data_IF_173876806468
#
_entry.id   IF_173876806468
#
_cell.length_a   1.000
_cell.length_b   1.000
_cell.length_c   1.000
_cell.angle_alpha   90.00
_cell.angle_beta   90.00
_cell.angle_gamma   90.00
#
_symmetry.space_group_name_H-M   'P 1'
#
loop_
_entity.id
_entity.type
_entity.pdbx_description
1 polymer ?
#
# COMPACT_ATOMS: atom_id res chain seq x y z
N UNK A 1 -0.30 -35.09 16.43
CA UNK A 1 -1.73 -33.87 17.29
C UNK A 1 -0.76 -32.52 16.44
N UNK A 2 -1.61 -32.20 15.65
CA UNK A 2 -1.17 -31.05 14.56
C UNK A 2 -2.64 -29.80 15.12
N UNK A 3 -1.96 -28.58 15.47
CA UNK A 3 -2.98 -27.73 15.44
C UNK A 3 -3.12 -27.24 14.24
N UNK A 4 -4.26 -26.93 14.03
CA UNK A 4 -4.64 -26.08 12.61
C UNK A 4 -4.67 -24.84 12.98
N UNK A 5 -3.71 -23.64 12.20
CA UNK A 5 -4.09 -22.47 12.27
C UNK A 5 -5.16 -22.29 10.75
N UNK A 6 -6.39 -21.89 11.23
CA UNK A 6 -7.25 -21.50 10.54
C UNK A 6 -7.36 -19.93 10.96
N UNK A 7 -7.01 -18.65 9.57
CA UNK A 7 -7.29 -17.65 9.70
C UNK A 7 -8.44 -17.19 9.97
N UNK A 8 -8.78 -16.68 11.61
CA UNK A 8 -10.38 -15.54 11.36
C UNK A 8 -10.81 -15.09 10.77
N UNK A 9 -11.70 -15.63 9.73
CA UNK A 9 -13.11 -14.88 9.21
C UNK A 9 -13.16 -13.54 10.52
N UNK A 10 -12.99 -12.44 10.32
CA UNK A 10 -13.76 -11.31 10.87
C UNK A 10 -15.21 -11.74 10.68
N UNK A 11 -16.41 -11.19 11.87
CA UNK A 11 -17.24 -11.14 11.15
C UNK A 11 -17.46 -9.16 11.25
N UNK A 12 -17.97 -9.33 9.94
CA UNK A 12 -18.98 -8.39 9.36
C UNK A 12 -18.40 -6.51 9.21
N UNK A 13 -17.27 -6.16 8.55
CA UNK A 13 -16.85 -5.18 8.24
C UNK A 13 -16.27 -5.21 6.96
N UNK A 14 -17.02 -4.55 6.02
CA UNK A 14 -16.56 -3.89 4.90
C UNK A 14 -15.25 -3.17 5.22
N UNK A 15 -14.29 -3.14 4.38
CA UNK A 15 -13.19 -2.15 4.50
C UNK A 15 -13.84 -0.85 3.98
N UNK A 16 -13.50 0.00 4.89
CA UNK A 16 -13.86 1.27 4.79
C UNK A 16 -15.08 1.31 5.41
N UNK A 17 -15.92 0.63 6.17
CA UNK A 17 -17.44 0.83 7.10
C UNK A 17 -16.27 0.78 8.65
N UNK A 18 -16.80 2.39 9.22
CA UNK A 18 -16.66 3.02 10.04
C UNK A 18 -16.68 1.90 11.14
N UNK A 19 -15.59 1.66 12.23
CA UNK A 19 -15.79 0.48 13.42
C UNK A 19 -17.32 1.16 14.01
N UNK A 20 -17.78 -0.13 14.33
CA UNK A 20 -18.70 -0.02 15.45
C UNK A 20 -18.76 1.01 16.24
N UNK A 21 -20.08 1.66 16.73
CA UNK A 21 -20.18 2.70 17.97
C UNK A 21 -19.21 2.31 19.32
N UNK A 22 -19.13 0.73 19.57
CA UNK A 22 -18.73 0.30 20.42
C UNK A 22 -17.70 -0.57 19.77
N UNK A 23 -16.62 -0.38 18.91
CA UNK A 23 -15.13 -0.37 18.71
C UNK A 23 -14.56 -0.29 19.63
N UNK A 24 -13.51 -0.54 20.25
CA UNK A 24 -12.32 -0.61 21.03
C UNK A 24 -11.04 -1.26 20.63
N UNK A 25 -10.63 -0.01 20.00
CA UNK A 25 -9.00 -0.91 18.98
C UNK A 25 -8.02 -1.18 20.17
N UNK A 26 -7.45 -1.92 19.26
CA UNK A 26 -6.48 -3.06 20.37
C UNK A 26 -5.04 -3.50 19.56
N UNK A 27 -4.17 -2.55 20.12
CA UNK A 27 -3.10 -2.53 19.30
C UNK A 27 -2.31 -4.34 19.49
N UNK A 28 -2.26 -4.96 18.19
CA UNK A 28 -1.58 -6.36 18.28
C UNK A 28 -0.56 -5.84 17.90
N UNK A 29 0.89 -6.12 18.69
CA UNK A 29 1.73 -6.36 18.11
C UNK A 29 2.20 -6.90 17.17
N UNK A 30 2.96 -6.88 16.25
CA UNK A 30 3.60 -7.33 14.74
C UNK A 30 4.99 -8.31 15.60
N UNK A 31 5.25 -8.21 17.00
CA UNK A 31 6.66 -7.74 17.75
C UNK A 31 7.04 -6.81 17.22
N UNK A 32 8.19 -5.86 17.49
CA UNK A 32 9.45 -5.84 17.10
C UNK A 32 9.99 -7.71 17.30
N UNK A 33 9.36 -8.12 16.05
CA UNK A 33 10.23 -9.37 15.60
C UNK A 33 11.62 -9.05 15.74
N UNK A 34 12.73 -9.89 15.79
CA UNK A 34 14.26 -9.51 15.41
C UNK A 34 13.87 -9.37 14.05
N UNK A 35 13.68 -9.57 13.12
CA UNK A 35 13.23 -9.97 11.96
C UNK A 35 12.85 -8.35 11.55
N UNK A 36 11.60 -7.25 12.01
CA UNK A 36 11.47 -6.09 11.73
C UNK A 36 12.34 -4.86 12.11
N UNK A 37 13.15 -5.63 13.40
CA UNK A 37 14.20 -4.45 14.28
C UNK A 37 15.53 -4.58 13.05
N UNK A 38 15.49 -5.72 12.80
CA UNK A 38 16.93 -5.95 11.67
C UNK A 38 16.63 -5.34 10.27
N UNK A 39 15.17 -4.93 9.67
CA UNK A 39 15.02 -4.57 8.62
C UNK A 39 15.25 -2.61 8.87
N UNK A 40 14.84 -2.32 10.07
CA UNK A 40 15.21 -0.82 10.34
C UNK A 40 15.98 -0.83 11.15
N UNK A 41 17.18 -1.14 11.41
CA UNK A 41 18.28 -0.51 11.88
C UNK A 41 19.54 -0.46 11.07
N UNK A 42 19.90 -0.41 9.71
CA UNK A 42 20.18 0.52 8.95
C UNK A 42 20.05 2.07 9.02
N UNK A 43 18.87 2.05 9.26
CA UNK A 43 18.22 3.80 8.70
C UNK A 43 18.33 4.39 10.64
N UNK A 44 17.81 5.74 9.90
CA UNK A 44 17.34 7.21 10.90
C UNK A 44 16.75 7.93 10.13
N UNK A 45 15.88 8.67 11.15
CA UNK A 45 15.01 9.62 10.41
C UNK A 45 15.34 10.84 11.35
N UNK A 46 14.55 11.93 11.04
CA UNK A 46 14.75 13.30 11.49
C UNK A 46 13.57 13.39 12.19
N UNK A 47 13.00 13.95 13.47
CA UNK A 47 11.90 13.32 14.54
C UNK A 47 11.01 14.91 13.58
N UNK A 48 10.65 15.05 12.25
CA UNK A 48 9.69 15.68 11.62
C UNK A 48 9.70 14.76 10.36
N UNK A 49 10.41 14.02 10.16
CA UNK A 49 10.16 12.86 9.02
C UNK A 49 9.74 11.40 10.39
N UNK A 50 10.08 11.61 11.24
CA UNK A 50 9.34 10.12 12.07
C UNK A 50 7.44 10.81 12.20
N UNK A 51 7.41 11.91 12.44
CA UNK A 51 5.72 12.78 12.96
C UNK A 51 5.82 12.50 11.51
N UNK A 52 5.77 12.63 10.06
CA UNK A 52 5.25 12.62 9.26
C UNK A 52 4.67 11.15 8.98
N UNK A 53 5.61 9.95 9.15
CA UNK A 53 5.49 8.91 8.65
C UNK A 53 4.95 8.28 9.77
N UNK A 54 4.45 8.92 11.01
CA UNK A 54 3.30 8.00 12.07
C UNK A 54 2.36 8.55 11.49
N UNK A 55 2.23 9.93 11.11
CA UNK A 55 0.83 11.01 10.79
C UNK A 55 0.05 10.76 11.70
N UNK A 56 0.34 10.22 13.36
CA UNK A 56 -0.62 10.62 14.26
C UNK A 56 0.22 10.96 15.65
N UNK A 57 1.57 11.19 15.27
CA UNK A 57 2.18 12.20 16.53
C UNK A 57 2.80 12.99 16.40
N UNK A 58 3.15 14.20 16.72
CA UNK A 58 3.54 15.48 16.54
C UNK A 58 5.02 15.80 16.65
N UNK A 59 6.11 16.33 16.31
CA UNK A 59 7.33 16.06 16.75
C UNK A 59 7.45 16.35 18.23
N UNK A 60 6.85 16.72 18.80
CA UNK A 60 6.84 16.94 19.88
C UNK A 60 6.79 15.51 20.79
N UNK A 61 5.58 15.06 20.57
CA UNK A 61 5.58 13.29 20.98
C UNK A 61 6.84 12.46 20.56
N UNK A 62 6.81 13.10 19.45
CA UNK A 62 8.15 11.96 18.44
C UNK A 62 9.33 12.27 19.45
N UNK A 63 9.88 13.19 19.76
CA UNK A 63 10.94 13.92 20.39
C UNK A 63 11.05 13.19 21.75
N UNK A 64 9.81 13.32 22.51
CA UNK A 64 9.70 12.23 23.82
C UNK A 64 10.00 10.85 23.82
N UNK A 65 9.73 10.32 22.54
CA UNK A 65 9.55 8.74 22.63
C UNK A 65 11.43 8.75 22.21
N UNK A 66 12.22 9.59 21.14
CA UNK A 66 13.56 9.37 20.71
C UNK A 66 13.95 9.51 22.25
N UNK A 67 13.47 10.52 23.18
CA UNK A 67 14.55 10.88 24.85
C UNK A 67 14.60 10.13 25.44
N UNK A 68 13.40 9.13 25.28
CA UNK A 68 13.21 7.45 25.47
C UNK A 68 14.13 6.11 25.66
N UNK A 69 14.27 6.27 24.16
CA UNK A 69 14.83 4.65 23.97
C UNK A 69 16.52 5.31 23.40
N UNK A 70 16.64 6.99 22.92
CA UNK A 70 17.92 7.25 22.81
C UNK A 70 18.46 8.69 23.86
N UNK A 71 18.52 8.55 24.81
CA UNK A 71 18.94 9.17 25.97
C UNK A 71 20.14 10.34 25.29
N UNK A 72 21.44 9.70 24.82
CA UNK A 72 22.76 10.42 24.76
C UNK A 72 22.54 11.02 22.95
N UNK A 73 21.43 10.56 22.12
CA UNK A 73 21.21 11.26 21.13
C UNK A 73 20.91 12.74 20.96
N UNK A 74 22.24 13.54 19.99
CA UNK A 74 21.91 15.09 19.89
C UNK A 74 20.53 15.24 19.56
N UNK A 75 20.13 16.55 20.06
CA UNK A 75 18.80 17.08 19.71
C UNK A 75 18.51 17.60 18.25
N UNK A 76 19.62 17.72 17.39
CA UNK A 76 19.75 17.88 15.77
C UNK A 76 20.25 16.29 15.29
N UNK A 77 20.18 15.41 15.71
CA UNK A 77 21.35 13.97 14.71
C UNK A 77 19.89 13.23 14.52
N UNK A 78 19.53 12.96 13.40
CA UNK A 78 18.46 11.96 13.30
C UNK A 78 18.49 10.83 14.32
N UNK A 79 17.42 10.21 14.65
CA UNK A 79 17.05 9.13 15.33
C UNK A 79 17.01 7.70 14.63
N UNK A 80 17.51 6.63 15.07
CA UNK A 80 18.14 5.69 14.45
C UNK A 80 16.64 5.05 14.82
N UNK A 81 15.69 3.95 13.48
CA UNK A 81 14.45 3.82 13.47
C UNK A 81 13.96 2.24 14.73
N UNK A 82 15.69 1.40 15.01
CA UNK A 82 14.94 0.42 15.48
C UNK A 82 15.07 0.74 17.04
N UNK A 83 15.95 1.58 18.02
CA UNK A 83 15.47 1.88 19.12
C UNK A 83 13.99 2.69 19.58
N UNK A 84 13.72 3.10 18.36
CA UNK A 84 12.50 4.05 18.38
C UNK A 84 11.00 2.78 18.54
N UNK A 85 11.39 1.81 17.22
CA UNK A 85 10.23 0.98 16.71
C UNK A 85 10.52 0.37 18.37
N UNK A 86 11.28 -0.43 18.65
CA UNK A 86 11.39 -1.51 19.95
C UNK A 86 10.80 -0.41 20.74
N UNK A 87 11.01 0.75 21.28
CA UNK A 87 10.03 1.63 22.70
C UNK A 87 8.74 1.75 22.46
N UNK A 88 8.45 1.85 21.20
CA UNK A 88 6.90 1.77 20.33
C UNK A 88 6.65 0.66 20.61
N UNK A 89 6.99 -0.44 20.13
CA UNK A 89 5.92 -1.97 20.44
C UNK A 89 6.17 -2.42 22.06
N UNK A 90 7.44 -1.97 22.73
CA UNK A 90 7.40 -2.63 23.82
C UNK A 90 6.81 -2.09 24.95
N UNK A 91 6.76 -0.47 24.67
CA UNK A 91 6.44 0.42 25.83
C UNK A 91 5.19 1.07 25.63
N UNK A 92 5.66 1.72 24.29
CA UNK A 92 4.50 3.05 24.25
C UNK A 92 2.83 2.54 23.68
N UNK A 93 2.98 1.53 22.79
CA UNK A 93 1.38 0.94 22.01
C UNK A 93 0.40 0.09 22.95
N UNK A 94 1.73 -0.62 23.81
CA UNK A 94 1.23 -1.27 24.58
C UNK A 94 -0.75 -1.11 25.53
N UNK A 95 -0.45 0.16 25.85
CA UNK A 95 -1.08 0.86 26.83
C UNK A 95 -1.64 2.02 25.88
N UNK A 96 -3.16 1.73 25.86
CA UNK A 96 -4.30 2.53 25.18
C UNK A 96 -4.05 3.93 25.27
N UNK A 97 -3.30 3.87 26.37
CA UNK A 97 -3.93 5.77 27.33
C UNK A 97 -2.62 6.73 27.00
N UNK A 98 -1.61 5.77 25.77
CA UNK A 98 -0.45 6.36 25.71
C UNK A 98 -1.01 6.86 23.80
N UNK A 99 -1.94 6.78 23.27
CA UNK A 99 -1.91 6.57 21.90
C UNK A 99 -1.88 8.27 21.55
N UNK A 100 -1.25 8.34 20.56
CA UNK A 100 -1.05 9.85 20.05
C UNK A 100 -2.82 10.22 19.19
N UNK A 101 -3.54 9.95 19.60
CA UNK A 101 -5.28 10.73 19.38
C UNK A 101 -6.65 9.84 19.80
N UNK A 102 -7.52 10.28 19.27
CA UNK A 102 -8.68 9.50 19.79
C UNK A 102 -9.42 8.53 18.78
N UNK A 103 -8.61 8.41 17.74
CA UNK A 103 -10.09 8.08 16.47
C UNK A 103 -9.48 6.49 16.78
N UNK A 104 -10.24 5.98 15.88
CA UNK A 104 -10.74 4.35 16.27
C UNK A 104 -9.33 3.88 14.82
N UNK A 105 -9.20 4.57 13.57
CA UNK A 105 -8.38 4.45 13.32
C UNK A 105 -7.13 4.42 13.29
N UNK A 106 -5.95 5.04 14.44
CA UNK A 106 -5.28 5.33 14.64
C UNK A 106 -4.58 3.55 15.41
N UNK A 107 -5.60 2.85 15.33
CA UNK A 107 -5.07 1.10 15.70
C UNK A 107 -3.95 1.02 14.57
N UNK A 108 -4.71 0.79 13.17
CA UNK A 108 -4.32 0.45 11.74
C UNK A 108 -3.30 1.17 11.46
N UNK A 109 -3.13 2.14 11.93
CA UNK A 109 -1.18 3.21 11.59
C UNK A 109 -0.11 2.84 12.58
N UNK A 110 -0.82 2.17 13.74
CA UNK A 110 0.33 1.79 14.56
C UNK A 110 0.34 0.15 14.49
N UNK A 111 -0.05 -0.62 13.74
CA UNK A 111 -0.15 -1.53 13.32
C UNK A 111 1.29 -2.11 11.88
N UNK A 112 1.30 -0.76 11.55
CA UNK A 112 1.99 -0.75 9.70
C UNK A 112 3.25 0.45 10.32
N UNK A 113 3.64 0.82 11.69
CA UNK A 113 4.29 1.41 12.09
C UNK A 113 5.79 1.44 11.22
N UNK A 114 6.48 0.37 11.31
CA UNK A 114 7.67 -0.16 10.75
C UNK A 114 7.76 0.36 9.20
N UNK A 115 6.47 -0.43 8.64
CA UNK A 115 6.67 -0.01 7.31
C UNK A 115 6.20 1.68 6.46
N UNK A 116 5.57 1.97 7.68
CA UNK A 116 5.55 3.61 7.29
C UNK A 116 6.75 4.42 7.89
N UNK A 117 7.92 4.22 8.47
CA UNK A 117 9.02 4.54 8.34
C UNK A 117 9.89 4.28 7.75
N UNK A 118 9.84 2.76 6.95
CA UNK A 118 10.41 2.49 6.16
C UNK A 118 10.38 3.34 4.53
N UNK A 119 9.03 3.47 4.41
CA UNK A 119 8.22 4.49 3.54
C UNK A 119 8.78 5.57 3.39
N UNK A 120 9.19 6.87 4.32
CA UNK A 120 9.49 7.61 4.25
C UNK A 120 11.12 7.49 4.40
N UNK A 121 11.72 6.18 4.74
CA UNK A 121 13.34 6.24 4.17
C UNK A 121 13.22 6.48 2.62
N UNK A 122 12.47 5.45 2.02
CA UNK A 122 12.44 5.23 0.40
C UNK A 122 12.08 6.65 -0.24
N UNK A 123 10.97 7.16 0.16
CA UNK A 123 10.65 8.70 -0.38
C UNK A 123 12.08 9.45 -0.07
N UNK A 124 12.37 9.38 1.18
CA UNK A 124 14.01 10.36 1.17
C UNK A 124 15.24 10.02 0.44
N UNK A 125 15.17 8.42 0.26
CA UNK A 125 15.93 8.21 -0.56
C UNK A 125 15.83 8.49 -2.04
N UNK A 126 14.71 8.07 -2.70
CA UNK A 126 14.18 8.28 -4.10
C UNK A 126 13.79 9.57 -4.70
N UNK A 127 13.73 10.43 -3.38
CA UNK A 127 13.14 11.92 -3.89
C UNK A 127 13.86 12.83 -4.66
N UNK A 128 15.12 12.64 -4.72
CA UNK A 128 16.00 13.83 -5.34
C UNK A 128 16.00 13.70 -7.10
N UNK A 129 16.09 12.37 -6.91
CA UNK A 129 16.84 11.31 -8.12
C UNK A 129 15.85 11.02 -8.95
N UNK A 130 14.77 10.91 -8.83
CA UNK A 130 13.90 10.05 -9.53
C UNK A 130 12.67 10.81 -9.86
N UNK A 131 12.42 11.92 -10.12
CA UNK A 131 11.14 13.06 -10.50
C UNK A 131 10.29 12.35 -11.97
N UNK A 132 11.62 11.43 -12.81
CA UNK A 132 10.96 12.14 -14.06
C UNK A 132 10.23 10.05 -14.49
N UNK A 133 10.55 9.43 -13.49
CA UNK A 133 10.24 7.80 -13.71
C UNK A 133 9.60 7.03 -11.68
N UNK A 134 9.26 8.09 -11.16
CA UNK A 134 8.54 7.38 -9.75
C UNK A 134 7.64 6.22 -10.30
N UNK A 135 6.96 6.34 -11.44
CA UNK A 135 5.63 5.72 -11.90
C UNK A 135 6.51 4.29 -11.68
N UNK A 136 7.58 3.65 -12.21
CA UNK A 136 8.23 2.82 -12.50
C UNK A 136 8.28 2.04 -11.23
N UNK A 137 9.44 3.11 -10.50
CA UNK A 137 9.85 2.78 -9.35
C UNK A 137 8.59 2.25 -8.28
N UNK A 138 7.22 2.96 -8.10
CA UNK A 138 6.48 2.76 -7.56
C UNK A 138 5.70 1.34 -7.54
N UNK A 139 5.60 1.14 -9.02
CA UNK A 139 5.25 -0.21 -9.77
C UNK A 139 6.14 -1.17 -9.69
N UNK A 140 7.08 -1.19 -9.47
CA UNK A 140 8.17 -2.08 -8.71
C UNK A 140 8.22 -2.79 -7.19
N UNK A 141 7.88 -1.42 -6.06
CA UNK A 141 7.53 -1.64 -5.17
C UNK A 141 6.23 -2.71 -4.61
N UNK A 142 4.98 -1.68 -5.25
CA UNK A 142 3.77 -2.58 -5.16
C UNK A 142 4.14 -4.18 -6.10
N UNK A 143 4.54 -4.03 -6.50
CA UNK A 143 5.29 -5.64 -7.45
C UNK A 143 5.71 -6.14 -6.13
N UNK A 144 7.29 -5.92 -5.63
CA UNK A 144 7.95 -6.48 -4.83
C UNK A 144 6.90 -6.63 -2.89
N UNK A 145 5.64 -5.78 -2.81
CA UNK A 145 4.56 -5.93 -1.78
C UNK A 145 3.53 -7.29 -1.96
N UNK A 146 3.39 -7.53 -3.40
CA UNK A 146 2.85 -8.23 -3.70
C UNK A 146 3.02 -9.99 -3.53
N UNK A 147 4.20 -9.91 -4.18
CA UNK A 147 5.30 -11.12 -3.73
C UNK A 147 5.79 -11.48 -2.25
N UNK A 148 5.90 -10.05 -1.57
CA UNK A 148 5.82 -10.66 0.19
C UNK A 148 4.65 -10.87 0.36
N UNK A 149 3.57 -10.44 0.21
CA UNK A 149 1.88 -11.29 0.34
C UNK A 149 2.40 -12.91 0.41
N UNK A 150 2.62 -13.61 -0.79
CA UNK A 150 2.67 -14.70 -1.26
C UNK A 150 3.60 -15.40 -0.83
N UNK A 151 4.61 -14.51 -0.17
CA UNK A 151 6.14 -15.49 0.19
C UNK A 151 6.30 -16.47 1.21
N UNK A 152 6.57 -17.43 1.01
CA UNK A 152 6.72 -18.50 1.98
C UNK A 152 8.66 -19.34 2.27
N UNK A 153 9.03 -18.15 1.69
CA UNK A 153 10.39 -18.23 1.98
C UNK A 153 11.15 -17.98 3.16
N UNK A 154 12.60 -17.75 3.35
CA UNK A 154 13.31 -16.94 4.14
C UNK A 154 13.33 -15.27 3.82
N UNK A 155 13.04 -14.30 4.58
CA UNK A 155 13.60 -12.51 4.75
C UNK A 155 14.85 -12.37 3.95
N UNK A 156 15.91 -13.29 4.10
CA UNK A 156 17.15 -12.84 3.73
C UNK A 156 17.11 -13.50 2.41
N UNK A 157 16.86 -14.86 1.52
CA UNK A 157 16.28 -14.67 0.28
C UNK A 157 15.41 -13.49 -0.37
N UNK A 158 14.67 -13.19 0.19
CA UNK A 158 13.75 -12.14 -0.67
C UNK A 158 14.52 -10.50 -0.83
N UNK A 159 15.20 -10.62 0.78
CA UNK A 159 16.31 -9.45 0.64
C UNK A 159 17.09 -9.14 -1.20
N UNK A 160 17.23 -10.33 -1.25
CA UNK A 160 18.19 -10.44 -2.55
C UNK A 160 17.43 -10.36 -3.76
N UNK A 161 16.25 -10.16 -4.08
CA UNK A 161 15.31 -10.29 -5.13
C UNK A 161 15.69 -8.99 -6.16
N UNK A 162 16.05 -8.13 -5.64
CA UNK A 162 16.82 -6.89 -6.62
C UNK A 162 18.29 -6.76 -6.87
N UNK A 163 18.84 -8.74 -6.35
CA UNK A 163 20.77 -8.25 -7.03
C UNK A 163 20.41 -8.59 -8.39
N UNK A 164 21.87 -8.08 -8.86
CA UNK A 164 21.80 -8.65 -10.34
C UNK A 164 21.99 -10.02 -10.01
N UNK A 165 22.46 -10.52 -9.48
CA UNK A 165 22.20 -12.28 -9.00
C UNK A 165 21.88 -12.82 -7.78
N UNK A 166 20.62 -12.76 -7.28
CA UNK A 166 19.51 -13.45 -6.32
C UNK A 166 20.23 -14.68 -5.86
N UNK A 167 19.83 -15.14 -4.61
CA UNK A 167 20.30 -16.09 -4.17
C UNK A 167 19.48 -17.85 -5.10
N UNK A 168 19.60 -18.98 -5.29
CA UNK A 168 18.84 -20.02 -5.88
C UNK A 168 17.69 -20.14 -5.05
N UNK A 169 17.88 -19.86 -3.99
CA UNK A 169 16.58 -20.35 -3.08
C UNK A 169 15.75 -18.88 -3.21
N UNK A 170 16.02 -17.52 -3.54
CA UNK A 170 15.06 -16.68 -3.99
C UNK A 170 14.12 -16.91 -5.05
N UNK A 171 14.87 -17.42 -6.53
CA UNK A 171 13.96 -18.32 -7.68
C UNK A 171 13.30 -18.91 -7.08
N UNK A 172 13.46 -20.61 -6.13
CA UNK A 172 12.64 -21.48 -5.85
C UNK A 172 11.44 -20.68 -5.47
N UNK A 173 11.66 -19.99 -4.19
CA UNK A 173 10.68 -19.14 -3.13
C UNK A 173 9.57 -17.90 -4.43
N UNK A 174 10.38 -17.25 -4.83
CA UNK A 174 9.70 -16.34 -6.32
C UNK A 174 8.82 -17.82 -6.83
N UNK A 175 9.21 -18.72 -7.71
CA UNK A 175 8.04 -19.76 -8.05
C UNK A 175 7.22 -19.97 -7.26
N UNK A 176 7.28 -20.22 -6.31
CA UNK A 176 6.31 -20.65 -5.02
C UNK A 176 5.14 -19.82 -5.05
N UNK A 177 5.70 -18.93 -4.45
CA UNK A 177 5.02 -17.10 -4.49
C UNK A 177 3.93 -17.17 -5.36
N UNK A 178 4.04 -17.34 -7.11
CA UNK A 178 3.47 -16.86 -8.26
C UNK A 178 2.32 -17.85 -8.37
N UNK A 179 2.99 -18.94 -8.17
CA UNK A 179 1.73 -20.66 -7.74
C UNK A 179 0.88 -20.37 -6.68
N UNK A 180 0.92 -19.74 -5.73
CA UNK A 180 0.15 -19.36 -4.36
C UNK A 180 -0.47 -18.49 -4.66
N UNK A 181 -0.37 -16.80 -5.51
CA UNK A 181 -1.19 -16.36 -5.50
C UNK A 181 -2.66 -16.55 -6.43
N UNK A 182 -3.06 -15.80 -6.14
CA UNK A 182 -4.53 -15.69 -7.04
C UNK A 182 -4.67 -15.76 -8.47
N UNK A 183 -5.34 -16.71 -8.88
CA UNK A 183 -5.71 -17.22 -10.45
C UNK A 183 -6.06 -16.11 -11.14
N UNK A 184 -6.70 -14.96 -10.84
CA UNK A 184 -7.00 -13.62 -11.07
C UNK A 184 -5.52 -13.24 -11.56
N UNK A 185 -4.69 -12.95 -10.49
CA UNK A 185 -3.01 -11.97 -10.87
C UNK A 185 -2.30 -12.95 -12.11
N UNK A 186 -2.62 -14.19 -12.67
CA UNK A 186 -1.83 -14.96 -13.12
C UNK A 186 -1.35 -14.32 -14.52
N UNK A 187 -2.22 -13.09 -15.35
CA UNK A 187 -1.66 -12.56 -16.68
C UNK A 187 -1.21 -11.40 -16.28
N UNK A 188 -1.37 -10.78 -14.78
CA UNK A 188 -0.40 -9.13 -14.40
C UNK A 188 1.08 -9.80 -13.76
N UNK A 189 0.89 -10.98 -13.12
CA UNK A 189 2.18 -11.18 -12.28
C UNK A 189 3.10 -11.81 -13.61
N UNK A 190 2.70 -12.26 -14.52
CA UNK A 190 3.23 -13.45 -15.75
C UNK A 190 3.77 -12.60 -16.65
N UNK A 191 3.38 -11.45 -16.71
CA UNK A 191 3.32 -10.55 -18.45
C UNK A 191 3.40 -9.21 -17.90
N UNK A 192 3.28 -8.35 -16.92
CA UNK A 192 3.63 -7.12 -16.22
C UNK A 192 4.53 -6.90 -15.26
N UNK A 193 4.26 -7.57 -14.16
CA UNK A 193 5.27 -7.89 -12.99
C UNK A 193 6.61 -8.44 -13.08
N UNK A 194 6.36 -9.39 -13.31
CA UNK A 194 7.81 -10.42 -13.21
C UNK A 194 8.94 -9.46 -14.30
N UNK A 195 8.28 -9.42 -16.23
CA UNK A 195 9.26 -8.74 -16.39
C UNK A 195 9.95 -7.59 -15.74
N UNK A 196 9.10 -6.69 -14.84
CA UNK A 196 9.45 -5.55 -14.43
C UNK A 196 10.53 -5.57 -13.42
N UNK A 197 10.61 -7.19 -12.70
CA UNK A 197 11.40 -7.08 -11.53
C UNK A 197 12.82 -7.65 -12.25
N UNK A 198 12.49 -8.04 -13.07
CA UNK A 198 13.88 -8.71 -13.71
C UNK A 198 14.61 -8.20 -14.07
N UNK A 199 13.34 -7.05 -14.84
CA UNK A 199 14.45 -5.86 -15.75
C UNK A 199 15.07 -5.15 -14.49
N UNK A 200 14.34 -4.92 -13.28
CA UNK A 200 14.76 -3.83 -12.49
C UNK A 200 16.36 -4.56 -11.40
N UNK A 201 16.55 -5.72 -11.62
CA UNK A 201 17.77 -6.63 -10.82
C UNK A 201 18.99 -6.14 -11.85
N UNK A 202 19.39 -5.68 -10.48
CA UNK A 202 20.56 -4.77 -10.85
C UNK A 202 21.44 -3.96 -11.08
N UNK A 203 19.76 -2.58 -10.94
CA UNK A 203 20.28 -1.41 -11.56
C UNK A 203 20.03 -0.68 -10.21
N UNK A 204 19.86 -0.52 -8.75
CA UNK A 204 19.54 -0.35 -7.76
C UNK A 204 21.11 -1.20 -6.62
N UNK A 205 21.88 0.08 -6.46
CA UNK A 205 23.63 0.04 -5.32
C UNK A 205 22.49 -1.52 -4.20
N UNK A 206 23.62 -2.27 -3.64
CA UNK A 206 23.01 -3.13 -2.96
C UNK A 206 21.87 -2.39 -1.68
N UNK A 207 22.57 -1.39 -0.94
CA UNK A 207 21.71 -0.51 -0.06
C UNK A 207 20.39 -0.04 -0.25
N UNK A 208 19.93 0.47 -1.47
CA UNK A 208 18.73 0.56 -2.23
C UNK A 208 17.77 -0.39 -2.37
N UNK A 209 18.39 -1.65 -2.88
CA UNK A 209 17.64 -2.64 -3.19
C UNK A 209 17.66 -3.35 -1.71
N UNK A 210 18.00 -3.35 -0.68
CA UNK A 210 17.97 -4.12 0.42
C UNK A 210 16.87 -3.19 1.00
N UNK A 211 16.67 -2.06 0.75
CA UNK A 211 15.99 -1.01 1.53
C UNK A 211 14.46 -1.02 0.61
N UNK A 212 14.67 -1.64 -0.81
CA UNK A 212 13.06 -1.15 -1.62
C UNK A 212 12.40 -3.03 -0.99
N UNK A 213 13.35 -3.48 -0.99
CA UNK A 213 13.26 -5.22 -0.74
C UNK A 213 12.51 -5.50 0.88
N UNK A 214 13.27 -4.64 1.78
CA UNK A 214 12.85 -4.99 3.21
C UNK A 214 11.08 -3.31 3.70
N UNK A 215 11.22 -2.76 2.77
CA UNK A 215 10.03 -2.34 2.99
C UNK A 215 8.89 -2.99 2.38
N UNK A 216 9.00 -3.65 1.19
CA UNK A 216 8.25 -4.56 1.00
C UNK A 216 7.73 -5.71 1.55
N UNK A 217 9.12 -6.65 2.40
CA UNK A 217 8.39 -7.47 3.01
C UNK A 217 7.45 -6.33 4.81
N UNK A 218 8.28 -5.48 5.07
CA UNK A 218 7.41 -4.62 6.42
C UNK A 218 5.82 -4.74 5.77
N UNK A 219 5.83 -3.95 4.51
CA UNK A 219 4.43 -3.83 4.04
C UNK A 219 3.41 -5.06 3.62
N UNK A 220 4.24 -5.92 2.77
CA UNK A 220 3.45 -7.21 2.34
C UNK A 220 3.21 -8.26 3.34
N UNK A 221 4.12 -8.11 4.29
CA UNK A 221 4.33 -9.60 5.15
C UNK A 221 3.73 -9.32 6.40
N UNK A 222 4.11 -7.83 7.10
CA UNK A 222 3.90 -7.40 8.76
C UNK A 222 2.98 -6.03 8.60
N UNK A 223 2.30 -5.69 7.10
CA UNK A 223 1.77 -4.49 7.84
C UNK A 223 0.12 -4.95 7.10
N UNK A 224 -0.25 -6.15 7.20
CA UNK A 224 -1.94 -7.03 7.16
C UNK A 224 -2.46 -6.47 5.92
N UNK A 225 -3.39 -5.80 6.07
CA UNK A 225 -4.52 -5.68 4.45
C UNK A 225 -4.44 -4.50 4.23
N UNK A 226 -3.18 -3.57 5.02
CA UNK A 226 -3.06 -1.78 4.43
C UNK A 226 -2.23 -1.85 3.63
N UNK A 227 -1.62 -2.70 2.92
CA UNK A 227 -0.01 -2.45 2.34
C UNK A 227 0.00 -0.47 0.88
N UNK A 228 -1.73 -0.61 0.64
CA UNK A 228 -1.59 0.94 -0.08
C UNK A 228 -1.88 2.21 0.27
N UNK A 229 -1.97 1.89 2.00
CA UNK A 229 -1.78 2.99 2.67
C UNK A 229 -0.22 3.45 2.78
N UNK A 230 0.61 2.55 2.96
CA UNK A 230 1.78 2.93 3.47
C UNK A 230 2.90 3.21 1.41
N UNK A 231 2.17 2.66 0.97
CA UNK A 231 2.58 2.82 -0.77
C UNK A 231 2.25 4.48 -1.20
N UNK A 232 0.79 4.88 -0.27
CA UNK A 232 0.44 6.19 -0.83
C UNK A 232 1.73 7.41 0.03
N UNK A 233 1.87 7.24 0.95
CA UNK A 233 3.07 8.33 1.60
C UNK A 233 3.98 7.87 0.69
N UNK A 234 4.44 7.34 -0.04
CA UNK A 234 6.08 7.19 -1.08
C UNK A 234 5.62 8.31 -2.31
N UNK A 235 3.91 7.70 -2.63
CA UNK A 235 3.50 8.16 -3.88
C UNK A 235 3.58 9.45 -3.83
N UNK A 236 2.77 10.15 -2.74
CA UNK A 236 2.65 11.72 -2.72
C UNK A 236 3.98 11.73 -2.27
N UNK A 237 4.93 11.77 -1.62
CA UNK A 237 6.31 12.37 -1.42
C UNK A 237 7.09 12.47 -2.64
N UNK A 238 6.94 11.62 -3.75
CA UNK A 238 8.08 11.25 -5.15
C UNK A 238 7.18 12.14 -6.34
N UNK A 239 5.47 12.53 -5.87
CA UNK A 239 4.86 13.11 -6.82
C UNK A 239 5.45 14.62 -6.87
N UNK A 240 4.85 15.26 -7.92
CA UNK A 240 5.74 16.43 -8.38
C UNK A 240 4.43 17.55 -7.70
N UNK A 241 5.10 18.50 -6.54
CA UNK A 241 4.14 19.11 -5.79
C UNK A 241 3.38 19.92 -6.02
N UNK A 242 3.29 20.24 -7.72
CA UNK A 242 2.77 21.51 -8.60
C UNK A 242 1.22 20.23 -9.25
N UNK A 243 1.14 18.80 -8.47
CA UNK A 243 0.44 18.16 -9.26
C UNK A 243 -1.00 17.66 -7.82
N UNK A 244 -1.84 18.13 -8.53
CA UNK A 244 -3.32 18.09 -7.15
C UNK A 244 -3.50 16.29 -7.03
N UNK A 245 -3.51 16.62 -6.18
CA UNK A 245 -3.82 15.04 -5.17
C UNK A 245 -5.23 15.48 -5.12
N UNK A 246 -5.95 14.44 -4.56
CA UNK A 246 -7.19 14.42 -4.78
C UNK A 246 -7.63 15.34 -3.79
N UNK A 247 -8.45 16.39 -3.86
CA UNK A 247 -8.61 16.90 -2.31
C UNK A 247 -9.96 16.30 -1.87
N UNK A 248 -10.09 16.95 -0.27
CA UNK A 248 -11.29 16.35 0.51
C UNK A 248 -12.42 16.22 -0.56
N UNK A 249 -12.54 17.38 -1.27
CA UNK A 249 -13.89 17.72 -1.99
C UNK A 249 -14.45 16.11 -3.04
N UNK A 250 -12.99 16.51 -3.37
CA UNK A 250 -13.10 14.76 -4.84
C UNK A 250 -13.51 13.36 -4.08
N UNK A 251 -12.17 13.00 -3.06
CA UNK A 251 -12.84 12.81 -2.05
C UNK A 251 -14.23 12.10 -1.18
N UNK A 252 -14.83 13.41 -1.11
CA UNK A 252 -16.30 13.28 -0.32
C UNK A 252 -17.33 12.88 -1.73
N UNK A 253 -16.55 13.67 -3.25
CA UNK A 253 -17.61 13.10 -4.08
C UNK A 253 -17.87 11.77 -4.27
N UNK A 254 -16.46 11.20 -4.35
CA UNK A 254 -16.69 9.73 -4.89
C UNK A 254 -17.38 9.14 -3.29
N UNK A 255 -17.00 9.50 -2.41
CA UNK A 255 -17.96 8.91 -1.45
C UNK A 255 -19.75 9.14 -1.35
N UNK A 256 -20.06 9.93 -1.96
CA UNK A 256 -21.19 10.19 -2.37
C UNK A 256 -22.03 9.63 -3.28
N UNK A 257 -21.05 9.16 -3.97
CA UNK A 257 -21.53 7.91 -5.28
C UNK A 257 -21.54 6.97 -4.58
N UNK A 258 -20.40 6.80 -4.01
CA UNK A 258 -20.68 4.83 -3.09
C UNK A 258 -22.43 5.40 -2.47
N UNK A 259 -22.26 5.80 -2.04
CA UNK A 259 -23.34 5.62 -0.80
C UNK A 259 -24.64 6.19 -1.76
N UNK A 260 -24.56 6.76 -2.53
CA UNK A 260 -25.97 6.57 -3.44
C UNK A 260 -26.30 5.35 -3.84
N UNK A 261 -25.24 4.56 -4.71
CA UNK A 261 -25.26 3.29 -5.37
C UNK A 261 -25.50 2.14 -4.28
N UNK A 262 -25.20 2.21 -2.80
CA UNK A 262 -25.37 1.76 -1.70
C UNK A 262 -27.02 1.42 -1.52
N UNK A 263 -27.34 2.87 -1.61
CA UNK A 263 -28.57 3.32 -1.06
C UNK A 263 -29.53 2.63 -1.76
N UNK A 264 -29.34 2.85 -3.05
CA UNK A 264 -30.10 2.32 -4.11
C UNK A 264 -30.45 0.72 -4.62
N UNK A 265 -28.94 -0.11 -4.29
CA UNK A 265 -29.27 -1.08 -4.04
C UNK A 265 -29.98 -1.84 -3.04
N UNK A 266 -29.71 -1.29 -1.54
CA UNK A 266 -30.98 -1.77 -0.67
C UNK A 266 -31.86 -1.51 -0.94
N UNK A 267 -32.98 -0.11 -1.88
CA UNK A 267 -33.95 -0.26 -2.18
C UNK A 267 -34.52 -1.28 -3.27
N UNK A 268 -33.58 -1.87 -4.14
CA UNK A 268 -34.08 -2.51 -5.15
C UNK A 268 -33.52 -4.23 -4.99
N UNK A 269 -33.11 -4.34 -3.14
CA UNK A 269 -33.20 -5.50 -2.39
C UNK A 269 -34.45 -5.66 -2.11
N UNK A 270 -35.26 -4.51 -1.82
CA UNK A 270 -36.53 -5.02 -1.32
C UNK A 270 -37.57 -5.56 -1.93
N UNK A 271 -38.30 -6.10 -1.47
CA UNK A 271 -39.15 -7.51 -2.35
C UNK A 271 -40.76 -6.61 -2.87
N UNK A 272 -40.81 -5.35 -2.29
CA UNK A 272 -42.24 -4.88 -2.79
C UNK A 272 -41.25 -3.53 -3.54
N UNK A 273 -40.17 -3.55 -3.98
CA UNK A 273 -39.94 -2.39 -4.75
C UNK A 273 -40.53 -2.72 -6.48
N UNK A 274 -40.99 -1.95 -7.02
CA UNK A 274 -41.54 -1.71 -8.16
C UNK A 274 -41.03 -0.61 -9.33
N UNK A 275 -39.73 -0.55 -8.54
CA UNK A 275 -39.04 0.23 -9.44
C UNK A 275 -37.64 -0.59 -10.01
N UNK A 276 -37.19 -0.64 -11.35
CA UNK A 276 -36.04 -0.94 -12.25
C UNK A 276 -34.92 -0.59 -11.39
N UNK A 277 -34.02 -1.52 -11.09
CA UNK A 277 -32.78 -1.44 -10.25
C UNK A 277 -32.46 0.05 -10.88
N UNK A 278 -31.89 1.02 -9.93
CA UNK A 278 -31.30 2.57 -11.11
C UNK A 278 -30.25 2.13 -11.86
N UNK A 279 -29.86 2.26 -12.59
CA UNK A 279 -28.00 2.22 -13.25
C UNK A 279 -27.32 2.74 -12.67
N UNK A 280 -26.09 1.79 -11.82
CA UNK A 280 -25.29 2.54 -10.84
C UNK A 280 -24.38 3.49 -11.46
N UNK A 281 -24.13 4.82 -10.39
CA UNK A 281 -23.52 5.86 -10.88
C UNK A 281 -22.08 6.16 -10.95
N UNK A 282 -21.48 6.31 -11.64
CA UNK A 282 -19.86 6.31 -12.14
C UNK A 282 -19.34 7.68 -11.66
N UNK A 283 -18.21 7.60 -11.40
CA UNK A 283 -17.20 8.65 -11.39
C UNK A 283 -16.17 8.63 -12.37
N UNK A 284 -16.13 9.46 -13.52
CA UNK A 284 -16.08 9.53 -14.93
C UNK A 284 -14.04 9.81 -14.65
N UNK A 285 -13.09 9.51 -14.59
CA UNK A 285 -12.11 9.85 -14.91
C UNK A 285 -11.44 9.92 -16.35
N UNK A 286 -10.64 10.77 -16.60
CA UNK A 286 -10.32 10.82 -17.79
C UNK A 286 -8.96 9.47 -17.97
N UNK A 287 -9.30 8.82 -19.37
CA UNK A 287 -8.70 7.93 -19.79
C UNK A 287 -6.92 8.09 -20.05
N UNK A 288 -6.13 8.97 -19.04
CA UNK A 288 -5.22 9.47 -19.39
C UNK A 288 -4.21 9.23 -18.11
N UNK A 289 -2.73 9.43 -18.15
CA UNK A 289 -1.60 9.75 -16.93
C UNK A 289 -2.56 10.39 -15.92
N UNK A 290 -3.12 11.51 -16.02
CA UNK A 290 -3.53 12.28 -15.06
C UNK A 290 -4.54 11.19 -14.37
N UNK A 291 -5.54 11.07 -14.91
CA UNK A 291 -6.68 10.15 -14.59
C UNK A 291 -6.71 8.69 -13.57
N UNK A 292 -5.58 8.10 -14.84
CA UNK A 292 -5.28 6.90 -14.27
C UNK A 292 -4.71 6.75 -12.72
N UNK A 293 -3.31 7.99 -12.60
CA UNK A 293 -2.60 8.58 -11.16
C UNK A 293 -3.90 8.97 -10.15
N UNK A 294 -4.81 10.05 -10.62
CA UNK A 294 -6.61 10.24 -9.56
C UNK A 294 -7.12 8.96 -9.21
N UNK A 295 -6.72 7.89 -10.26
CA UNK A 295 -7.88 6.64 -9.55
C UNK A 295 -6.86 6.64 -8.46
N UNK A 296 -5.61 6.15 -9.30
CA UNK A 296 -4.75 5.35 -7.55
C UNK A 296 -4.66 6.13 -6.00
N UNK A 297 -4.72 7.39 -6.34
CA UNK A 297 -4.50 7.82 -5.10
C UNK A 297 -5.87 7.92 -4.42
N UNK A 298 -7.09 7.83 -5.34
CA UNK A 298 -8.90 7.37 -4.54
C UNK A 298 -8.61 6.49 -3.80
N UNK A 299 -8.19 5.06 -5.01
CA UNK A 299 -8.17 3.75 -4.41
C UNK A 299 -7.53 3.96 -2.96
N UNK A 300 -6.03 4.39 -2.46
CA UNK A 300 -5.25 4.45 -1.81
C UNK A 300 -5.61 5.33 -0.37
N UNK A 301 -6.82 6.50 -0.75
CA UNK A 301 -7.63 7.31 0.19
C UNK A 301 -8.54 6.57 0.52
N UNK A 302 -9.67 5.51 0.06
CA UNK A 302 -10.95 5.11 -0.05
C UNK A 302 -10.99 4.04 -1.34
N UNK A 303 -10.66 2.28 -0.18
CA UNK A 303 -10.28 1.11 -1.30
C UNK A 303 -11.43 1.34 -2.14
N UNK A 304 -12.45 1.00 -1.76
CA UNK A 304 -13.72 0.88 -2.43
C UNK A 304 -14.31 1.76 -3.66
N UNK A 305 -13.59 3.07 -3.94
CA UNK A 305 -13.62 3.82 -4.87
C UNK A 305 -13.52 3.19 -6.55
N UNK A 306 -13.02 1.72 -6.66
CA UNK A 306 -12.76 1.23 -7.67
C UNK A 306 -14.37 0.93 -8.21
N UNK A 307 -15.39 0.51 -7.48
CA UNK A 307 -16.31 0.25 -7.50
C UNK A 307 -17.50 1.00 -8.87
N UNK A 308 -16.64 2.57 -8.37
CA UNK A 308 -17.31 3.96 -9.06
C UNK A 308 -17.05 4.30 -10.11
N UNK A 309 -15.28 3.98 -10.17
CA UNK A 309 -14.31 4.86 -10.98
C UNK A 309 -14.80 4.09 -12.50
N UNK A 310 -14.82 5.09 -13.37
CA UNK A 310 -14.90 4.81 -15.26
C UNK A 310 -13.69 5.55 -15.50
N UNK A 311 -13.13 5.43 -16.28
CA UNK A 311 -12.90 5.44 -17.57
C UNK A 311 -12.99 6.59 -18.78
N UNK A 312 -12.70 7.48 -19.08
CA UNK A 312 -13.57 7.90 -20.45
C UNK A 312 -13.05 7.96 -21.69
N UNK A 313 -13.01 6.96 -22.69
CA UNK A 313 -12.48 6.59 -23.84
C UNK A 313 -12.25 8.09 -24.39
N UNK A 314 -10.81 8.45 -25.29
CA UNK A 314 -10.35 9.21 -25.91
C UNK A 314 -10.58 9.37 -27.12
N UNK A 315 -11.71 11.04 -27.79
CA UNK A 315 -11.91 10.83 -28.79
C UNK A 315 -10.44 11.26 -30.15
N UNK A 316 -10.44 9.39 -30.73
CA UNK A 316 -9.27 9.48 -31.67
C UNK A 316 -8.38 7.87 -31.27
N UNK A 317 -8.31 7.85 -30.22
CA UNK A 317 -7.35 6.48 -30.01
C UNK A 317 -8.46 5.43 -30.48
N UNK A 318 -7.92 4.65 -31.42
CA UNK A 318 -8.37 3.50 -31.78
C UNK A 318 -8.37 2.41 -30.60
N UNK A 319 -8.80 0.90 -30.74
CA UNK A 319 -7.98 -0.16 -30.22
C UNK A 319 -6.55 -0.69 -29.82
N UNK A 320 -5.50 0.45 -29.96
CA UNK A 320 -4.34 0.57 -29.85
C UNK A 320 -3.23 0.80 -28.52
N UNK A 321 -2.38 -0.24 -28.66
CA UNK A 321 -1.57 0.39 -27.22
C UNK A 321 -1.50 1.64 -27.02
N UNK A 322 -1.63 1.92 -25.05
CA UNK A 322 -1.18 2.97 -24.67
C UNK A 322 -0.03 3.41 -24.82
N UNK A 323 0.07 4.82 -24.73
CA UNK A 323 1.45 5.51 -24.81
C UNK A 323 1.91 5.40 -23.66
N UNK A 324 3.50 5.41 -23.97
CA UNK A 324 4.22 4.90 -22.58
C UNK A 324 4.02 5.98 -21.05
N UNK A 325 3.98 7.12 -20.96
CA UNK A 325 3.89 7.82 -20.05
C UNK A 325 1.68 7.29 -19.11
N UNK A 326 0.92 7.50 -20.04
CA UNK A 326 -0.06 6.76 -19.92
C UNK A 326 0.01 5.33 -18.75
N UNK A 327 0.83 4.31 -19.69
CA UNK A 327 0.74 2.83 -19.38
C UNK A 327 1.45 2.78 -18.16
N UNK A 328 2.71 3.88 -17.92
CA UNK A 328 3.64 3.85 -16.49
C UNK A 328 2.16 4.31 -15.12
N UNK A 329 1.40 4.71 -15.51
CA UNK A 329 0.51 5.50 -14.96
C UNK A 329 -0.40 4.65 -14.63
N UNK A 330 -1.29 3.79 -15.87
CA UNK A 330 -2.13 2.67 -15.75
C UNK A 330 -2.12 1.56 -14.81
N UNK A 331 -0.48 0.79 -14.99
CA UNK A 331 0.15 -0.08 -14.39
C UNK A 331 0.39 0.33 -13.21
N UNK A 332 0.58 1.24 -12.34
CA UNK A 332 0.26 1.91 -11.20
C UNK A 332 -0.88 2.06 -10.61
N UNK A 333 -1.70 2.36 -11.56
CA UNK A 333 -3.18 1.92 -11.14
C UNK A 333 -3.64 0.59 -10.88
N UNK A 334 -3.27 -0.48 -11.88
CA UNK A 334 -3.33 -1.89 -11.76
C UNK A 334 -2.49 -1.91 -10.77
N UNK A 335 -1.58 -2.00 -9.50
CA UNK A 335 -1.03 -2.01 -8.57
C UNK A 335 -1.77 -1.68 -7.65
N UNK A 336 -2.43 -0.86 -7.48
CA UNK A 336 -3.23 -0.17 -6.10
C UNK A 336 -4.50 -1.20 -6.05
N UNK A 337 -4.99 -1.33 -7.32
CA UNK A 337 -5.82 -2.40 -7.04
C UNK A 337 -5.68 -4.16 -6.80
N UNK A 338 -4.54 -4.49 -6.90
CA UNK A 338 -4.50 -5.52 -6.50
C UNK A 338 -3.54 -5.74 -5.19
N UNK A 339 -3.21 -4.31 -4.86
CA UNK A 339 -2.96 -3.95 -3.22
C UNK A 339 -4.03 -4.06 -2.36
N UNK A 340 -5.38 -3.79 -2.91
CA UNK A 340 -6.74 -4.05 -2.31
C UNK A 340 -6.80 -5.29 -1.41
N UNK A 341 -7.41 -5.53 -0.37
CA UNK A 341 -7.91 -6.75 0.58
C UNK A 341 -9.32 -7.54 -0.02
N UNK A 342 -9.66 -7.36 -1.37
CA UNK A 342 -10.64 -8.00 -1.88
C UNK A 342 -10.84 -8.54 -3.31
N UNK A 343 -11.04 -9.90 -3.26
CA UNK A 343 -10.64 -10.34 -4.48
C UNK A 343 -11.64 -9.76 -5.54
N UNK A 344 -12.19 -8.65 -5.49
CA UNK A 344 -12.93 -7.71 -6.44
C UNK A 344 -12.52 -6.77 -7.28
N UNK A 345 -11.22 -6.31 -6.37
CA UNK A 345 -10.34 -5.63 -6.84
C UNK A 345 -9.51 -6.34 -7.98
N UNK A 346 -8.80 -7.71 -7.47
CA UNK A 346 -7.95 -8.74 -8.12
C UNK A 346 -8.52 -8.76 -9.96
N UNK A 347 -9.53 -9.07 -9.22
CA UNK A 347 -10.60 -9.70 -10.77
C UNK A 347 -10.83 -8.41 -11.99
N UNK A 348 -11.04 -7.39 -11.22
CA UNK A 348 -11.01 -5.94 -12.10
C UNK A 348 -9.93 -5.34 -12.75
N UNK A 349 -8.52 -5.65 -11.59
CA UNK A 349 -7.50 -5.03 -12.61
C UNK A 349 -7.12 -6.15 -13.99
N UNK A 350 -7.33 -7.40 -13.25
CA UNK A 350 -7.04 -8.39 -14.34
C UNK A 350 -7.95 -8.21 -15.70
N UNK A 351 -9.47 -7.62 -15.29
CA UNK A 351 -10.44 -7.50 -16.84
C UNK A 351 -9.89 -5.94 -17.27
N UNK A 352 -8.93 -5.19 -16.73
CA UNK A 352 -9.02 -3.64 -17.08
C UNK A 352 -7.96 -3.99 -17.70
N UNK A 353 -6.47 -5.19 -17.37
CA UNK A 353 -5.74 -5.18 -18.17
C UNK A 353 -5.60 -6.41 -19.48
N UNK A 354 -7.00 -7.33 -19.29
CA UNK A 354 -7.54 -7.96 -20.24
C UNK A 354 -7.95 -6.87 -22.00
N UNK A 355 -8.92 -6.08 -21.34
CA UNK A 355 -9.56 -4.79 -21.71
C UNK A 355 -8.29 -4.11 -22.46
N UNK A 356 -7.57 -3.67 -21.93
CA UNK A 356 -6.22 -3.03 -22.78
C UNK A 356 -5.48 -3.60 -23.71
N UNK A 357 -5.55 -4.72 -23.95
CA UNK A 357 -5.18 -5.95 -24.77
C UNK A 357 -5.53 -6.09 -25.96
N UNK A 358 -6.88 -5.52 -25.58
CA UNK A 358 -7.78 -5.90 -26.81
C UNK A 358 -8.83 -7.45 -26.44
N UNK A 359 -8.83 -7.73 -25.64
CA UNK A 359 -9.19 -9.13 -25.21
C UNK A 359 -10.34 -9.30 -24.64
#
# INVERSE_FOLDING_TARGET
MAASNLPGTLPGTLPGTLPSANYQPAYRSNGACDDLAELVAPYSLSRAQLAEATGIADEATVNGWVEQCCPDLAADAPAPLEPVLRYLDETYLPDPANWPGTNPYDEFILENIAARMLARVVADTFGADRSGNYRELLALVATLVLIARCWAGTDEAFLTLLNAEPTAEAGEYLQEAIANAPESLYPLLTELLLPALREARGTFTADEARLLTGYALAAGYYAGEHPYETLSGIHASLAEPDRALPDAEQIRRVEDVLKANFSAARVGADANATETNPEPRNFVLPGNQDGYETAAHLIAALPQAHDVIVFSTRPGEGTGALAEDPRAAFTLYLCYLMLGDDESSEERAAELYRASRGE
#
